data_IF_856248575722
#
_entry.id   IF_856248575722
#
_cell.length_a   1.000
_cell.length_b   1.000
_cell.length_c   1.000
_cell.angle_alpha   90.00
_cell.angle_beta   90.00
_cell.angle_gamma   90.00
#
_symmetry.space_group_name_H-M   'P 1'
#
loop_
_entity.id
_entity.type
_entity.pdbx_description
1 polymer ?
#
# COMPACT_ATOMS: atom_id res chain seq x y z
N UNK A 1 -5.05 -6.61 -5.76
CA UNK A 1 -4.37 -7.91 -5.13
C UNK A 1 -3.16 -8.84 -5.82
N UNK A 2 -2.42 -9.09 -5.12
CA UNK A 2 -1.37 -10.18 -6.20
C UNK A 2 -1.15 -11.45 -5.08
N UNK A 3 -0.37 -12.30 -5.63
CA UNK A 3 -0.52 -14.03 -4.62
C UNK A 3 1.53 -13.38 -4.26
N UNK A 4 2.27 -13.82 -3.06
CA UNK A 4 3.13 -13.77 -3.00
C UNK A 4 3.78 -15.24 -3.46
N UNK A 5 3.93 -15.71 -4.49
CA UNK A 5 4.33 -17.15 -4.87
C UNK A 5 5.78 -18.32 -4.06
N UNK A 6 6.36 -17.67 -3.29
CA UNK A 6 7.33 -17.74 -2.07
C UNK A 6 6.67 -18.23 -0.89
N UNK A 7 6.08 -17.52 -0.26
CA UNK A 7 5.63 -17.26 0.58
C UNK A 7 3.94 -18.26 0.83
N UNK A 8 3.33 -18.25 -0.56
CA UNK A 8 2.02 -18.71 -0.57
C UNK A 8 1.09 -17.70 0.14
N UNK A 9 0.73 -16.27 -0.45
CA UNK A 9 0.31 -15.39 0.68
C UNK A 9 0.03 -14.42 0.24
N UNK A 10 -1.24 -13.88 0.56
CA UNK A 10 -2.23 -12.79 0.01
C UNK A 10 -0.82 -11.36 -0.16
N UNK A 11 -0.99 -10.68 -0.83
CA UNK A 11 -0.46 -9.12 -0.90
C UNK A 11 -1.28 -8.07 -1.45
N UNK A 12 -1.26 -6.83 -0.74
CA UNK A 12 -1.18 -5.49 -1.93
C UNK A 12 0.04 -5.19 -2.53
N UNK A 13 0.27 -4.17 -3.87
CA UNK A 13 0.65 -4.78 -5.05
C UNK A 13 0.32 -2.98 -5.24
N UNK A 14 0.68 -1.64 -4.83
CA UNK A 14 0.89 -0.08 -5.27
C UNK A 14 2.31 -0.15 -6.47
N UNK A 15 0.98 0.28 -8.30
CA UNK A 15 2.36 0.48 -8.85
C UNK A 15 2.71 1.47 -9.75
N UNK A 16 3.42 2.18 -10.00
CA UNK A 16 3.72 3.16 -10.45
C UNK A 16 4.31 3.08 -12.01
N UNK A 17 3.82 3.90 -12.90
CA UNK A 17 4.41 3.62 -14.30
C UNK A 17 5.33 5.06 -14.14
N UNK A 18 6.33 5.10 -14.26
CA UNK A 18 7.43 6.24 -14.25
C UNK A 18 7.36 6.73 -15.83
N UNK A 19 6.71 6.07 -17.11
CA UNK A 19 6.36 7.26 -17.81
C UNK A 19 4.98 8.27 -17.81
N UNK A 20 4.48 8.20 -16.87
CA UNK A 20 2.87 8.79 -16.56
C UNK A 20 3.26 9.69 -15.16
N UNK A 21 4.30 9.62 -14.63
CA UNK A 21 4.45 10.20 -12.79
C UNK A 21 5.79 11.05 -13.18
N UNK A 22 5.80 12.67 -13.08
CA UNK A 22 7.49 13.13 -13.08
C UNK A 22 8.00 12.74 -11.85
N UNK A 23 8.87 13.68 -12.42
CA UNK A 23 10.14 12.86 -11.11
C UNK A 23 9.52 13.11 -9.55
N UNK A 24 8.68 13.65 -9.42
CA UNK A 24 7.94 14.21 -8.05
C UNK A 24 6.98 13.17 -7.94
N UNK A 25 6.20 12.63 -8.56
CA UNK A 25 5.32 11.70 -8.49
C UNK A 25 6.39 10.18 -7.53
N UNK A 26 7.40 10.03 -8.26
CA UNK A 26 8.22 8.85 -8.33
C UNK A 26 9.09 8.88 -6.63
N UNK A 27 9.38 10.52 -6.73
CA UNK A 27 9.98 10.68 -5.08
C UNK A 27 9.01 10.34 -4.06
N UNK A 28 7.75 11.11 -4.08
CA UNK A 28 6.90 10.77 -3.20
C UNK A 28 6.67 9.24 -2.90
N UNK A 29 6.63 8.25 -4.13
CA UNK A 29 6.46 7.07 -3.80
C UNK A 29 7.17 6.77 -3.45
N UNK A 30 8.65 6.53 -3.18
CA UNK A 30 10.05 5.88 -2.61
C UNK A 30 9.88 6.41 -1.02
N UNK A 31 9.13 7.99 -0.53
CA UNK A 31 9.13 8.55 0.53
C UNK A 31 8.08 7.77 1.42
N UNK A 32 6.86 7.40 0.55
CA UNK A 32 6.08 6.64 1.01
C UNK A 32 6.77 5.56 2.12
N UNK A 33 7.21 4.19 0.70
CA UNK A 33 7.91 3.22 1.44
C UNK A 33 9.13 3.12 2.38
N UNK A 34 9.37 4.73 2.31
CA UNK A 34 10.34 4.15 3.31
C UNK A 34 10.09 4.65 4.77
N UNK A 35 9.27 5.80 4.52
CA UNK A 35 8.72 6.23 5.96
C UNK A 35 7.62 4.76 6.64
N UNK A 36 6.97 4.10 6.15
CA UNK A 36 6.19 2.73 6.37
C UNK A 36 7.10 1.96 6.91
N UNK A 37 8.21 1.67 5.80
CA UNK A 37 9.55 0.65 6.04
C UNK A 37 10.10 1.24 7.52
N UNK A 38 9.66 2.22 7.95
CA UNK A 38 10.37 3.01 9.23
C UNK A 38 9.63 2.21 10.54
N UNK A 39 8.70 2.28 10.39
CA UNK A 39 7.73 2.23 11.72
C UNK A 39 6.66 0.55 11.71
N UNK A 40 7.15 0.13 12.89
CA UNK A 40 6.29 -1.06 13.35
C UNK A 40 5.45 -1.00 14.00
N UNK A 41 4.06 -1.00 13.94
CA UNK A 41 2.77 -0.42 14.52
C UNK A 41 1.42 -1.49 13.91
N UNK A 42 1.00 -2.06 14.85
CA UNK A 42 -0.29 -2.67 15.03
C UNK A 42 -1.36 -2.18 13.90
N UNK A 43 -1.74 -0.67 13.68
CA UNK A 43 -1.99 0.55 13.33
C UNK A 43 -1.86 0.62 11.87
N UNK A 44 -0.57 0.20 11.53
CA UNK A 44 -0.08 0.44 10.15
C UNK A 44 0.23 -0.46 9.13
N UNK A 45 -0.11 -0.44 7.98
CA UNK A 45 0.44 -1.51 6.93
C UNK A 45 1.19 -1.52 6.47
N UNK A 46 1.78 -3.32 7.31
CA UNK A 46 2.88 -3.62 6.74
C UNK A 46 3.63 -3.58 5.10
N UNK A 47 4.88 -3.04 4.78
CA UNK A 47 5.95 -2.73 3.90
C UNK A 47 6.35 -3.79 3.68
N UNK A 48 6.50 -4.90 2.59
CA UNK A 48 7.18 -6.30 2.45
C UNK A 48 8.44 -5.65 1.71
N UNK A 49 8.40 -5.52 0.70
CA UNK A 49 9.08 -5.28 -0.53
C UNK A 49 8.82 -3.73 -1.54
N UNK A 50 10.16 -2.90 -1.69
CA UNK A 50 9.60 -1.91 -2.86
C UNK A 50 10.90 -2.75 -3.88
N UNK A 51 10.49 -2.70 -5.36
CA UNK A 51 11.63 -2.64 -6.27
C UNK A 51 10.77 -2.15 -7.92
N UNK A 52 11.24 -2.57 -8.56
CA UNK A 52 11.15 -1.98 -9.76
C UNK A 52 11.28 -2.81 -11.28
N UNK A 53 10.07 -2.98 -12.04
CA UNK A 53 10.35 -3.83 -12.87
C UNK A 53 9.87 -3.02 -14.33
N UNK A 54 11.19 -2.97 -15.22
CA UNK A 54 11.10 -2.00 -16.40
C UNK A 54 11.34 -0.51 -16.21
N UNK A 55 9.89 -0.05 -16.34
CA UNK A 55 9.45 1.50 -15.99
C UNK A 55 8.33 1.68 -15.19
N UNK A 56 8.26 0.27 -14.38
CA UNK A 56 7.21 -0.09 -13.05
C UNK A 56 8.14 0.60 -12.11
N UNK A 57 7.56 1.25 -11.15
CA UNK A 57 7.93 1.09 -9.21
C UNK A 57 6.67 0.21 -8.96
N UNK A 58 7.21 -0.35 -7.78
CA UNK A 58 5.94 -0.99 -7.29
C UNK A 58 6.43 -1.65 -5.64
N UNK A 59 5.23 -1.45 -4.73
CA UNK A 59 5.57 -1.44 -3.83
C UNK A 59 4.63 -2.63 -2.82
N UNK A 60 5.30 -3.65 -2.38
CA UNK A 60 4.19 -5.20 -2.25
C UNK A 60 3.87 -4.94 -0.44
N UNK A 61 2.78 -4.91 -0.09
CA UNK A 61 2.76 -4.78 1.40
C UNK A 61 1.52 -5.55 1.71
N UNK A 62 1.08 -5.84 3.23
CA UNK A 62 0.12 -6.64 4.03
C UNK A 62 -1.38 -6.24 2.81
N UNK A 63 -1.89 -7.28 2.73
CA UNK A 63 -3.04 -7.64 1.60
C UNK A 63 -4.22 -7.17 3.02
N UNK A 64 -5.23 -6.48 3.15
CA UNK A 64 -6.34 -5.84 4.16
C UNK A 64 -7.56 -6.46 3.66
N UNK A 65 -8.21 -7.42 4.10
CA UNK A 65 -9.60 -8.24 3.57
C UNK A 65 -10.34 -7.01 4.26
N UNK A 66 -10.90 -6.17 4.20
CA UNK A 66 -12.40 -4.83 4.73
C UNK A 66 -12.55 -3.85 3.53
N UNK A 67 -12.97 -3.15 4.06
CA UNK A 67 -13.81 -1.96 3.54
C UNK A 67 -12.73 -0.47 4.04
N UNK A 68 -12.60 0.77 3.36
CA UNK A 68 -11.78 1.61 3.84
C UNK A 68 -12.72 2.19 4.83
N UNK A 69 -12.04 3.06 5.45
CA UNK A 69 -13.05 3.90 6.61
C UNK A 69 -13.84 4.52 5.75
N UNK A 70 -13.90 5.40 4.62
CA UNK A 70 -14.70 6.45 3.78
C UNK A 70 -15.57 5.39 3.34
N UNK A 71 -15.35 4.00 2.95
CA UNK A 71 -16.98 2.93 2.70
C UNK A 71 -17.77 3.42 3.62
N UNK A 72 -17.15 2.85 5.07
CA UNK A 72 -17.97 2.42 6.35
C UNK A 72 -18.53 4.14 6.43
N UNK A 73 -18.19 5.04 6.85
CA UNK A 73 -18.70 6.56 7.14
C UNK A 73 -19.45 6.91 6.11
N UNK A 74 -19.19 6.10 4.78
CA UNK A 74 -20.90 6.34 3.94
C UNK A 74 -22.43 5.58 4.01
N UNK A 75 -21.81 4.27 4.28
CA UNK A 75 -23.32 3.67 5.14
C UNK A 75 -23.84 3.48 6.35
N UNK A 76 -22.72 3.60 7.86
CA UNK A 76 -22.70 3.46 8.89
C UNK A 76 -22.46 4.72 9.51
N UNK A 77 -22.24 5.74 9.11
CA UNK A 77 -22.59 7.15 10.44
C UNK A 77 -23.89 7.82 10.37
N UNK A 78 -23.68 8.12 12.03
CA UNK A 78 -22.60 8.19 12.59
C UNK A 78 -22.37 7.04 13.25
N UNK A 79 -20.69 6.74 13.61
CA UNK A 79 -20.05 5.57 14.09
C UNK A 79 -19.95 5.95 15.66
N UNK A 80 -20.79 5.28 16.52
CA UNK A 80 -20.59 5.14 18.33
C UNK A 80 -19.08 5.37 18.43
N UNK A 81 -18.82 6.20 19.65
CA UNK A 81 -17.55 6.41 20.13
C UNK A 81 -17.65 4.78 21.04
N UNK A 82 -15.89 4.60 21.21
CA UNK A 82 -15.43 3.59 21.61
C UNK A 82 -15.68 2.87 23.08
#
# INVERSE_FOLDING_TARGET
>A
RGTDLTLRRAVAIKVLQARGGGSDTIKRFMREAQALAQVEHRGLVPVYAVGRAGDLYYMVMKFIEGQTLSQILKTDAPLAPA
#
